data_IF_868544746262
#
_entry.id   IF_868544746262
#
_cell.length_a   1.000
_cell.length_b   1.000
_cell.length_c   1.000
_cell.angle_alpha   90.00
_cell.angle_beta   90.00
_cell.angle_gamma   90.00
#
_symmetry.space_group_name_H-M   'P 1'
#
loop_
_entity.id
_entity.type
_entity.pdbx_description
1 polymer ?
#
# COMPACT_ATOMS: atom_id res chain seq x y z
N UNK A 1 11.48 13.15 12.65
CA UNK A 1 11.82 12.10 11.99
C UNK A 1 12.09 12.08 10.66
N UNK A 2 12.81 11.44 9.91
CA UNK A 2 12.85 11.22 8.55
C UNK A 2 12.76 10.57 7.74
N UNK A 3 12.27 10.29 6.49
CA UNK A 3 11.73 8.94 6.40
C UNK A 3 13.06 8.61 4.97
N UNK A 4 13.35 7.21 5.30
CA UNK A 4 14.68 6.98 4.06
C UNK A 4 14.29 5.56 3.09
N UNK A 5 14.32 6.00 2.04
CA UNK A 5 13.46 5.18 0.93
C UNK A 5 14.70 5.44 -0.07
N UNK A 6 14.77 4.17 -1.19
CA UNK A 6 15.11 4.47 -2.34
C UNK A 6 16.42 4.17 -2.36
N UNK A 7 16.78 3.44 -1.42
CA UNK A 7 18.32 2.76 -0.90
C UNK A 7 18.84 2.16 -2.23
N UNK A 8 19.94 2.00 -3.16
CA UNK A 8 20.07 1.53 -4.49
C UNK A 8 21.28 1.89 -4.74
N UNK A 9 22.15 0.19 -5.15
CA UNK A 9 23.56 0.45 -5.69
C UNK A 9 23.60 -0.29 -7.05
N UNK A 10 23.93 0.28 -7.83
CA UNK A 10 24.11 -0.38 -9.08
C UNK A 10 24.55 -2.01 -9.37
N UNK A 11 24.19 -2.95 -9.76
CA UNK A 11 24.38 -4.52 -10.02
C UNK A 11 26.19 -4.83 -9.98
N UNK A 12 26.85 -3.72 -10.76
CA UNK A 12 27.95 -3.90 -10.97
C UNK A 12 29.72 -3.30 -9.76
N UNK A 13 28.54 -2.38 -8.71
CA UNK A 13 29.42 -2.07 -7.87
C UNK A 13 28.63 -2.33 -6.34
N UNK A 14 28.11 -3.53 -6.54
CA UNK A 14 27.40 -4.33 -4.49
C UNK A 14 28.58 -5.00 -3.80
N UNK A 15 29.65 -5.16 -4.41
CA UNK A 15 30.57 -5.59 -3.72
C UNK A 15 31.80 -4.82 -3.17
N UNK A 16 31.31 -3.38 -3.74
CA UNK A 16 32.39 -2.43 -2.77
C UNK A 16 32.07 -1.66 -2.09
N UNK A 17 31.40 -2.03 -1.10
CA UNK A 17 30.62 -1.31 0.40
C UNK A 17 30.46 -0.06 -0.01
N UNK A 18 29.40 0.38 -0.97
CA UNK A 18 28.72 1.74 -1.39
C UNK A 18 28.06 2.24 -0.56
N UNK A 19 26.88 1.10 -0.08
CA UNK A 19 26.17 1.42 0.50
C UNK A 19 26.35 1.62 2.01
N UNK A 20 26.90 1.48 2.73
CA UNK A 20 27.40 1.70 4.03
C UNK A 20 28.18 3.80 3.96
N UNK A 21 28.70 3.56 2.68
CA UNK A 21 29.29 5.43 2.43
C UNK A 21 27.64 6.35 2.11
N UNK A 22 26.55 5.96 1.14
CA UNK A 22 25.61 6.41 0.82
C UNK A 22 24.74 6.57 2.42
N UNK A 23 24.65 5.50 2.95
CA UNK A 23 23.60 5.74 4.18
C UNK A 23 24.61 6.77 4.96
N UNK A 24 25.86 6.87 5.74
CA UNK A 24 26.59 7.75 6.33
C UNK A 24 26.29 9.12 5.61
N UNK A 25 26.47 9.10 4.60
CA UNK A 25 25.97 10.68 4.04
C UNK A 25 25.02 11.20 4.02
N UNK A 26 23.96 10.51 3.93
CA UNK A 26 22.28 10.70 4.25
C UNK A 26 22.09 10.83 5.83
N UNK A 27 22.25 10.26 6.76
CA UNK A 27 22.50 10.64 8.09
C UNK A 27 23.11 11.95 8.28
N UNK A 28 24.39 11.94 7.87
CA UNK A 28 25.33 13.53 7.90
C UNK A 28 24.35 14.55 7.53
N UNK A 29 23.57 14.48 6.38
CA UNK A 29 22.80 15.99 5.85
C UNK A 29 21.17 16.13 6.84
N UNK A 30 20.83 14.82 7.02
CA UNK A 30 19.52 14.55 8.02
C UNK A 30 20.32 15.30 9.43
N UNK A 31 21.08 14.59 10.08
CA UNK A 31 21.73 15.87 11.01
C UNK A 31 21.98 17.02 10.89
N UNK A 32 22.26 17.58 9.47
CA UNK A 32 23.12 18.84 10.12
C UNK A 32 21.13 19.53 9.90
N UNK A 33 19.89 18.85 9.23
CA UNK A 33 18.70 19.76 9.81
C UNK A 33 18.36 19.68 10.47
N UNK A 34 19.34 19.33 12.13
CA UNK A 34 18.35 18.74 13.25
C UNK A 34 18.00 18.12 13.55
N UNK A 35 17.53 16.75 12.41
CA UNK A 35 17.02 15.24 12.77
C UNK A 35 17.35 14.38 12.98
N UNK A 36 17.46 13.65 13.93
CA UNK A 36 18.61 12.47 14.61
C UNK A 36 17.64 11.52 14.18
N UNK A 37 16.40 10.91 14.17
CA UNK A 37 15.68 10.06 13.82
C UNK A 37 15.12 9.64 12.43
N UNK A 38 15.39 8.37 12.19
CA UNK A 38 13.98 8.11 10.68
C UNK A 38 13.74 6.78 10.58
N UNK A 39 13.07 6.63 9.56
CA UNK A 39 11.91 5.45 10.21
C UNK A 39 12.46 4.96 8.51
N UNK A 40 12.37 3.77 8.44
CA UNK A 40 12.36 2.95 7.14
C UNK A 40 12.46 1.99 6.88
N UNK A 41 11.75 0.90 5.86
CA UNK A 41 11.53 -0.56 5.58
C UNK A 41 12.43 -1.49 5.07
N UNK A 42 11.96 -2.75 5.04
CA UNK A 42 13.40 -2.87 4.32
C UNK A 42 12.74 -4.64 4.03
N UNK A 43 12.89 -5.42 2.75
CA UNK A 43 11.95 -6.91 2.48
C UNK A 43 13.50 -7.83 2.98
N UNK A 44 14.81 -7.30 3.72
CA UNK A 44 15.98 -8.08 4.34
C UNK A 44 15.54 -7.66 5.88
N UNK A 45 16.15 -9.07 6.60
CA UNK A 45 15.72 -9.14 7.98
C UNK A 45 17.00 -7.75 8.61
N UNK A 46 17.21 -7.09 9.14
CA UNK A 46 18.39 -6.83 9.41
C UNK A 46 17.68 -6.53 11.65
N UNK A 47 18.92 -6.33 12.28
CA UNK A 47 18.45 -6.49 14.02
C UNK A 47 18.89 -5.01 14.01
N UNK A 48 17.27 -4.36 15.30
CA UNK A 48 16.09 -4.96 15.45
C UNK A 48 15.04 -4.50 15.27
N UNK A 49 14.16 -5.03 14.00
CA UNK A 49 12.85 -4.60 13.66
C UNK A 49 11.90 -4.40 15.29
N UNK A 50 10.75 -3.24 14.35
CA UNK A 50 9.74 -2.70 15.34
C UNK A 50 9.00 -3.01 15.06
N UNK A 51 8.72 -3.66 13.96
CA UNK A 51 7.26 -4.26 13.06
C UNK A 51 7.46 -4.85 12.09
N UNK A 52 6.24 -6.07 12.19
CA UNK A 52 7.07 -6.80 10.71
C UNK A 52 5.67 -7.14 10.46
N UNK A 53 5.68 -6.11 8.82
CA UNK A 53 4.21 -6.85 7.84
C UNK A 53 4.52 -7.84 7.01
N UNK A 54 3.55 -8.71 6.30
CA UNK A 54 3.34 -9.59 5.52
C UNK A 54 2.77 -8.84 3.69
N UNK A 55 3.02 -8.73 2.90
CA UNK A 55 2.31 -8.74 1.92
C UNK A 55 1.23 -9.72 1.41
N UNK A 56 0.47 -9.17 0.94
CA UNK A 56 -1.17 -9.91 0.71
C UNK A 56 -0.98 -9.88 -0.94
N UNK A 57 -1.48 -10.65 -1.61
CA UNK A 57 -1.73 -10.06 -3.29
C UNK A 57 -3.44 -10.84 -3.60
N UNK A 58 -3.56 -10.14 -4.07
CA UNK A 58 -5.55 -10.31 -5.08
C UNK A 58 -5.29 -10.01 -6.63
N UNK A 59 -5.72 -11.58 -7.35
CA UNK A 59 -5.51 -11.61 -8.85
C UNK A 59 -6.61 -10.52 -8.95
N UNK A 60 -6.39 -9.44 -9.50
CA UNK A 60 -7.44 -9.05 -10.52
C UNK A 60 -7.33 -9.25 -12.24
N UNK A 61 -6.11 -9.68 -12.92
CA UNK A 61 -6.40 -10.33 -14.35
C UNK A 61 -5.44 -11.67 -13.83
N UNK A 62 -5.94 -12.89 -13.24
CA UNK A 62 -5.27 -13.82 -12.82
C UNK A 62 -4.58 -14.91 -14.46
N UNK A 63 -5.52 -14.45 -15.51
CA UNK A 63 -4.79 -14.90 -16.96
C UNK A 63 -3.76 -14.25 -17.15
N UNK A 64 -3.30 -12.85 -16.93
CA UNK A 64 -1.84 -12.41 -17.75
C UNK A 64 -1.03 -12.46 -16.38
N UNK A 65 -1.66 -12.99 -15.08
CA UNK A 65 -0.56 -13.23 -13.69
C UNK A 65 -0.12 -14.49 -14.18
N UNK A 66 -0.68 -15.46 -14.67
CA UNK A 66 0.03 -16.82 -14.93
C UNK A 66 0.25 -16.58 -16.26
N UNK A 67 0.23 -16.00 -17.00
CA UNK A 67 1.41 -16.25 -18.08
C UNK A 67 2.73 -15.80 -17.95
N UNK A 68 2.61 -14.96 -17.19
CA UNK A 68 3.69 -14.19 -16.82
C UNK A 68 4.47 -14.47 -15.46
N UNK A 69 4.19 -15.58 -14.88
CA UNK A 69 4.43 -16.58 -13.76
C UNK A 69 4.54 -15.67 -12.46
N UNK A 70 4.02 -15.03 -12.50
CA UNK A 70 4.18 -13.38 -11.39
C UNK A 70 2.97 -14.65 -10.05
N UNK A 71 1.84 -15.76 -10.66
CA UNK A 71 0.82 -16.24 -10.09
C UNK A 71 0.93 -17.75 -10.37
N UNK A 72 0.50 -18.67 -9.72
CA UNK A 72 0.73 -20.32 -10.31
C UNK A 72 -0.62 -20.51 -10.00
N UNK A 73 -1.13 -21.57 -10.95
CA UNK A 73 -2.28 -22.33 -10.69
C UNK A 73 -2.22 -23.40 -9.41
N UNK A 74 -3.43 -23.58 -8.87
CA UNK A 74 -3.32 -24.04 -7.18
C UNK A 74 -3.36 -25.68 -8.23
N UNK A 75 -3.13 -26.91 -7.06
CA UNK A 75 -3.44 -28.01 -7.61
C UNK A 75 -4.84 -28.28 -7.87
N UNK A 76 -5.47 -28.78 -9.03
CA UNK A 76 -6.85 -29.27 -9.17
C UNK A 76 -7.90 -27.84 -9.79
N UNK A 77 -6.81 -26.90 -9.82
CA UNK A 77 -7.50 -25.44 -10.61
C UNK A 77 -7.04 -25.61 -11.94
N UNK A 78 -8.30 -25.49 -12.96
CA UNK A 78 -8.21 -24.80 -13.94
C UNK A 78 -7.94 -22.98 -14.46
N UNK A 79 -7.73 -22.55 -15.33
CA UNK A 79 -7.26 -21.33 -15.95
C UNK A 79 -8.82 -20.91 -15.50
N UNK A 80 -10.29 -21.36 -16.34
CA UNK A 80 -11.48 -20.85 -16.26
C UNK A 80 -12.09 -20.80 -14.98
N UNK A 81 -11.60 -21.97 -14.04
CA UNK A 81 -11.88 -21.93 -12.37
C UNK A 81 -11.33 -20.59 -11.47
N UNK A 82 -10.62 -20.64 -12.06
CA UNK A 82 -9.48 -19.72 -11.31
C UNK A 82 -10.12 -18.33 -11.55
N UNK A 83 -9.72 -18.16 -13.08
CA UNK A 83 -11.85 -16.37 -13.37
C UNK A 83 -12.19 -16.10 -13.06
N UNK A 84 -13.04 -17.70 -12.79
CA UNK A 84 -14.51 -17.69 -11.89
C UNK A 84 -14.30 -17.09 -10.22
N UNK A 85 -13.27 -17.87 -9.58
CA UNK A 85 -13.06 -17.43 -8.32
C UNK A 85 -13.00 -16.01 -8.30
N UNK A 86 -12.24 -15.24 -8.76
CA UNK A 86 -11.58 -14.42 -8.80
C UNK A 86 -12.62 -13.48 -9.43
N UNK A 87 -13.35 -13.47 -9.87
CA UNK A 87 -14.42 -12.70 -10.40
C UNK A 87 -15.03 -11.81 -9.76
N UNK A 88 -14.91 -10.26 -10.30
CA UNK A 88 -15.43 -9.16 -9.28
C UNK A 88 -16.28 -8.60 -9.97
N UNK A 89 -17.51 -7.94 -9.35
CA UNK A 89 -18.64 -6.71 -9.93
C UNK A 89 -18.05 -6.00 -11.28
N UNK A 90 -18.63 -5.41 -12.14
CA UNK A 90 -18.56 -4.19 -12.39
C UNK A 90 -18.65 -3.35 -12.15
N UNK A 91 -19.73 -2.50 -11.13
CA UNK A 91 -19.97 -1.47 -11.07
C UNK A 91 -19.29 -1.61 -8.83
N UNK A 92 -18.76 -0.78 -8.46
CA UNK A 92 -19.33 -0.39 -7.18
C UNK A 92 -20.44 -0.66 -6.12
N UNK A 93 -20.34 -1.35 -4.70
CA UNK A 93 -21.66 -1.24 -4.47
C UNK A 93 -21.85 -0.12 -3.39
N UNK A 94 -21.32 0.57 -3.19
CA UNK A 94 -21.08 1.70 -2.17
C UNK A 94 -21.73 2.89 -2.81
N UNK A 95 -23.15 3.14 -2.27
CA UNK A 95 -23.93 3.92 -2.84
C UNK A 95 -23.17 5.60 -1.94
N UNK A 96 -22.68 6.58 -2.92
CA UNK A 96 -21.87 7.94 -2.78
C UNK A 96 -20.68 7.88 -3.21
N UNK A 97 -20.03 6.72 -3.60
CA UNK A 97 -18.51 6.48 -3.82
C UNK A 97 -18.50 7.18 -4.78
N UNK A 98 -17.54 8.41 -4.89
CA UNK A 98 -17.16 9.08 -5.70
C UNK A 98 -15.33 9.80 -5.82
N UNK A 99 -14.59 9.85 -6.87
CA UNK A 99 -13.14 10.49 -6.67
C UNK A 99 -13.14 10.96 -5.72
N UNK A 100 -12.12 11.46 -5.16
CA UNK A 100 -12.21 12.74 -4.11
C UNK A 100 -11.64 13.95 -4.59
N UNK A 101 -12.35 15.38 -4.56
CA UNK A 101 -12.32 16.38 -5.02
C UNK A 101 -11.41 17.38 -3.63
N UNK A 102 -10.57 18.29 -4.33
CA UNK A 102 -10.18 19.69 -3.60
C UNK A 102 -10.66 20.05 -2.05
N UNK A 103 -12.46 19.84 -2.20
CA UNK A 103 -12.82 20.81 -1.07
C UNK A 103 -13.14 19.75 -0.03
N UNK A 104 -12.86 18.19 -0.15
CA UNK A 104 -12.89 16.97 0.52
C UNK A 104 -11.53 17.27 1.39
N UNK A 105 -10.27 17.65 0.71
CA UNK A 105 -9.40 17.50 1.33
C UNK A 105 -9.03 17.87 3.16
N UNK A 106 -9.93 18.93 3.58
CA UNK A 106 -9.84 19.28 5.14
C UNK A 106 -10.54 18.18 6.19
N UNK A 107 -12.01 17.50 5.02
CA UNK A 107 -12.57 16.49 5.52
C UNK A 107 -11.71 15.19 5.98
N UNK A 108 -10.73 14.88 5.23
CA UNK A 108 -10.12 13.51 5.10
C UNK A 108 -9.07 13.88 5.49
N UNK A 109 -8.74 15.08 5.75
CA UNK A 109 -7.03 14.93 6.80
C UNK A 109 -7.93 15.06 8.20
N UNK A 110 -9.39 15.26 8.31
CA UNK A 110 -9.82 15.01 9.89
C UNK A 110 -9.76 13.77 9.80
N UNK A 111 -10.73 13.15 9.03
CA UNK A 111 -10.93 11.58 9.30
C UNK A 111 -9.37 11.19 9.42
N UNK A 112 -8.21 11.09 8.91
CA UNK A 112 -7.25 10.52 8.75
C UNK A 112 -6.68 10.72 9.68
N UNK A 113 -6.36 11.79 10.52
CA UNK A 113 -5.88 12.27 11.47
C UNK A 113 -6.48 11.37 12.79
N UNK A 114 -7.95 11.41 12.76
CA UNK A 114 -8.65 10.62 13.98
C UNK A 114 -8.59 8.93 14.01
N UNK A 115 -8.54 9.00 12.99
CA UNK A 115 -8.09 6.73 12.33
C UNK A 115 -6.53 6.93 12.69
N UNK A 116 -5.99 7.54 12.38
CA UNK A 116 -4.12 6.80 13.12
C UNK A 116 -3.92 7.13 14.20
N UNK A 117 -5.10 7.83 15.02
CA UNK A 117 -4.30 8.09 16.89
C UNK A 117 -4.60 6.72 17.30
N UNK A 118 -5.28 5.35 16.73
CA UNK A 118 -5.42 4.27 17.40
C UNK A 118 -4.20 3.14 17.43
N UNK A 119 -3.25 3.74 16.64
CA UNK A 119 -2.06 3.00 16.17
C UNK A 119 -0.91 3.74 16.58
N UNK A 120 0.51 2.47 16.86
CA UNK A 120 1.48 3.35 17.47
C UNK A 120 2.42 3.91 16.70
N UNK A 121 2.80 3.61 15.75
CA UNK A 121 3.76 4.22 14.14
C UNK A 121 2.42 4.56 13.38
N UNK A 122 2.50 5.74 13.41
CA UNK A 122 2.01 6.23 12.12
C UNK A 122 2.47 7.90 12.10
N UNK A 123 2.41 8.28 10.64
CA UNK A 123 2.61 9.85 10.17
C UNK A 123 1.86 10.87 10.93
N UNK A 124 1.92 11.56 11.29
CA UNK A 124 0.62 13.11 11.67
C UNK A 124 1.18 14.07 10.27
N UNK A 125 -0.24 14.21 9.65
CA UNK A 125 0.31 14.64 8.18
C UNK A 125 -0.34 16.14 8.61
N UNK A 126 -0.21 17.23 7.93
CA UNK A 126 -0.69 18.61 7.60
C UNK A 126 -2.10 18.52 6.91
N UNK A 127 -2.70 19.66 6.69
CA UNK A 127 -3.49 19.61 5.15
C UNK A 127 -2.72 19.75 3.71
N UNK A 128 -1.55 20.03 3.97
CA UNK A 128 -1.04 20.46 2.23
C UNK A 128 -0.12 18.75 1.97
N UNK A 129 0.23 18.29 3.64
CA UNK A 129 0.54 16.42 2.84
C UNK A 129 -0.64 15.85 2.60
N UNK A 130 -1.65 16.07 3.27
CA UNK A 130 -2.77 15.58 3.01
C UNK A 130 -3.13 15.82 1.07
N UNK A 131 -2.97 16.42 0.82
CA UNK A 131 -3.34 17.30 -0.76
C UNK A 131 -2.17 16.74 -1.15
N UNK A 132 -0.82 16.52 -1.24
CA UNK A 132 0.38 15.58 -2.04
C UNK A 132 -0.32 14.48 -2.01
N UNK A 133 -0.27 13.38 -0.36
CA UNK A 133 -0.62 12.12 -1.02
C UNK A 133 -1.60 11.36 -1.44
N UNK A 134 -2.77 12.48 -1.38
CA UNK A 134 -4.37 11.60 -1.29
C UNK A 134 -4.89 12.04 -2.64
N UNK A 135 -4.67 13.65 -2.82
CA UNK A 135 -5.11 14.03 -4.21
C UNK A 135 -5.14 13.20 -5.39
N UNK A 136 -5.99 13.23 -6.41
CA UNK A 136 -5.62 11.90 -7.15
C UNK A 136 -5.12 12.23 -8.17
N UNK A 137 -4.19 11.50 -8.99
CA UNK A 137 -3.17 12.05 -10.10
C UNK A 137 -3.08 10.81 -10.61
N UNK A 138 -3.75 10.60 -12.22
CA UNK A 138 -3.46 9.71 -13.12
C UNK A 138 -2.35 8.73 -12.97
N UNK A 139 -2.33 7.46 -12.76
CA UNK A 139 -1.14 6.45 -12.43
C UNK A 139 -0.11 6.19 -11.62
N UNK A 140 -0.67 7.54 -10.47
CA UNK A 140 0.09 7.68 -9.22
C UNK A 140 -0.22 7.16 -8.41
N UNK A 141 -1.18 8.12 -7.75
CA UNK A 141 -2.38 7.23 -6.64
C UNK A 141 -3.77 8.24 -6.86
N UNK A 142 -4.70 6.95 -6.70
CA UNK A 142 -6.22 7.21 -6.85
C UNK A 142 -6.59 7.23 -5.56
N UNK A 143 -8.06 8.00 -5.05
CA UNK A 143 -8.28 8.40 -3.57
C UNK A 143 -9.67 8.49 -4.05
N UNK A 144 -10.89 7.97 -3.34
CA UNK A 144 -11.98 8.01 -3.53
C UNK A 144 -12.57 8.05 -2.06
N UNK A 145 -13.81 9.03 -2.01
CA UNK A 145 -14.27 9.48 -0.69
C UNK A 145 -16.15 8.94 -0.84
N UNK A 146 -16.90 8.64 0.31
CA UNK A 146 -17.99 7.86 0.32
C UNK A 146 -18.88 9.24 1.11
N UNK A 147 -19.55 10.16 0.42
CA UNK A 147 -20.49 10.95 0.42
C UNK A 147 -21.56 10.16 0.98
N UNK A 148 -22.33 10.92 2.54
CA UNK A 148 -23.72 10.17 2.65
C UNK A 148 -25.21 10.96 2.27
N UNK A 149 -25.93 10.39 2.29
CA UNK A 149 -26.99 11.35 1.65
C UNK A 149 -26.95 12.68 2.17
N UNK A 150 -26.48 12.94 3.25
CA UNK A 150 -26.52 14.84 3.58
C UNK A 150 -25.36 15.18 3.01
N UNK A 151 -24.68 15.04 2.13
CA UNK A 151 -23.67 15.25 1.43
C UNK A 151 -22.49 15.78 2.34
N UNK A 152 -22.04 14.84 3.10
CA UNK A 152 -20.63 14.86 4.15
C UNK A 152 -20.03 13.69 3.74
N UNK A 153 -18.24 13.96 3.89
CA UNK A 153 -17.93 12.56 3.56
C UNK A 153 -17.10 11.86 4.57
N UNK A 154 -17.52 10.92 5.10
CA UNK A 154 -17.45 9.47 5.84
C UNK A 154 -16.78 8.95 5.63
N UNK A 155 -16.23 7.96 4.73
CA UNK A 155 -15.58 7.12 4.49
C UNK A 155 -14.67 7.48 2.92
N UNK A 156 -13.54 6.87 3.14
CA UNK A 156 -12.46 7.04 2.06
C UNK A 156 -11.38 5.83 2.09
N UNK A 157 -11.23 5.49 0.79
CA UNK A 157 -10.04 4.92 0.22
C UNK A 157 -8.97 5.00 -0.34
N UNK A 158 -7.85 4.60 -0.62
CA UNK A 158 -6.71 5.19 -1.57
C UNK A 158 -5.99 4.01 -1.82
N UNK A 159 -5.40 3.78 -3.28
CA UNK A 159 -4.17 3.01 -3.53
C UNK A 159 -3.32 3.78 -5.12
N UNK A 160 -2.33 3.31 -4.71
CA UNK A 160 -0.91 3.87 -5.86
C UNK A 160 -0.97 3.04 -6.41
N UNK A 161 -0.32 3.56 -7.62
CA UNK A 161 -0.14 2.54 -9.31
C UNK A 161 1.63 2.49 -9.00
N UNK A 162 1.89 1.39 -8.78
CA UNK A 162 3.36 0.91 -9.07
C UNK A 162 3.82 0.00 -10.28
N UNK A 163 4.10 0.41 -11.15
CA UNK A 163 4.15 -0.62 -12.35
C UNK A 163 5.87 -1.19 -12.53
N UNK A 164 5.55 -2.60 -12.32
CA UNK A 164 6.59 -3.38 -12.53
C UNK A 164 6.74 -4.17 -14.23
N UNK A 165 7.89 -4.06 -14.72
CA UNK A 165 8.39 -4.35 -15.56
C UNK A 165 8.92 -5.92 -15.81
N UNK A 166 8.05 -6.34 -16.67
CA UNK A 166 8.31 -8.00 -17.15
C UNK A 166 9.33 -8.66 -17.94
N UNK A 167 10.32 -8.77 -17.24
CA UNK A 167 11.30 -9.46 -18.05
C UNK A 167 10.97 -10.84 -19.08
N UNK A 168 11.73 -10.24 -20.11
CA UNK A 168 11.78 -11.86 -20.82
C UNK A 168 10.38 -12.60 -21.48
N UNK A 169 9.26 -11.25 -21.72
CA UNK A 169 8.16 -12.19 -21.93
C UNK A 169 7.57 -11.41 -23.36
N UNK A 170 7.00 -12.46 -24.24
CA UNK A 170 7.22 -11.90 -25.77
C UNK A 170 5.88 -11.33 -25.82
N UNK A 171 5.18 -11.27 -25.29
CA UNK A 171 3.49 -10.25 -25.19
C UNK A 171 3.35 -8.94 -24.76
N UNK A 172 3.85 -9.92 -23.37
CA UNK A 172 3.38 -8.53 -21.81
C UNK A 172 4.84 -7.62 -21.47
N UNK A 173 5.09 -6.55 -21.39
CA UNK A 173 5.95 -5.71 -21.30
C UNK A 173 6.13 -5.02 -19.40
N UNK A 174 4.87 -5.57 -19.35
CA UNK A 174 4.47 -4.27 -17.58
C UNK A 174 3.16 -4.75 -17.05
N UNK A 175 3.59 -5.32 -15.85
CA UNK A 175 2.51 -5.40 -14.78
C UNK A 175 2.13 -4.15 -13.99
N UNK A 176 0.89 -3.66 -14.20
CA UNK A 176 0.47 -2.62 -13.65
C UNK A 176 -0.63 -3.31 -11.98
N UNK A 177 0.07 -2.88 -11.11
CA UNK A 177 -0.22 -3.43 -9.72
C UNK A 177 -0.62 -1.88 -8.90
N UNK A 178 -1.80 -2.19 -8.00
CA UNK A 178 -2.23 -1.27 -7.28
C UNK A 178 -1.68 -1.70 -5.89
N UNK A 179 -0.82 -0.95 -5.24
CA UNK A 179 -0.53 -0.82 -3.65
C UNK A 179 -1.95 -0.29 -2.84
N UNK A 180 -2.62 -0.54 -1.79
CA UNK A 180 -3.37 -0.19 -1.08
C UNK A 180 -2.29 0.33 -0.16
N UNK A 181 -3.16 2.32 0.45
CA UNK A 181 -2.53 3.11 0.92
C UNK A 181 -2.74 3.40 2.09
N UNK A 182 -3.93 4.45 2.39
CA UNK A 182 -4.69 4.11 3.38
C UNK A 182 -6.29 4.18 3.62
N UNK A 183 -6.98 3.57 3.83
CA UNK A 183 -8.27 3.11 3.83
C UNK A 183 -9.05 3.71 5.32
N UNK A 184 -10.10 4.90 5.29
CA UNK A 184 -10.84 4.99 6.62
C UNK A 184 -12.28 4.94 6.32
N UNK A 185 -12.43 4.27 7.62
CA UNK A 185 -14.26 3.50 7.51
C UNK A 185 -14.85 4.13 9.09
N UNK A 186 -15.97 4.57 8.62
CA UNK A 186 -16.63 5.10 9.68
C UNK A 186 -18.00 4.43 9.48
N UNK A 187 -18.91 4.51 8.61
CA UNK A 187 -20.16 4.10 8.40
C UNK A 187 -20.50 2.97 7.26
N UNK A 188 -19.66 3.06 6.36
CA UNK A 188 -19.50 1.85 5.38
C UNK A 188 -18.59 0.44 6.31
N UNK A 189 -18.59 -0.43 6.02
CA UNK A 189 -18.00 -1.63 6.54
C UNK A 189 -16.94 -1.56 5.81
N UNK A 190 -15.26 -1.78 6.38
CA UNK A 190 -14.08 -1.87 5.87
C UNK A 190 -14.19 -2.99 4.24
N UNK A 191 -15.02 -4.00 4.86
CA UNK A 191 -15.08 -5.51 3.72
C UNK A 191 -15.79 -4.79 2.61
N UNK A 192 -16.53 -3.90 2.81
CA UNK A 192 -17.47 -3.39 1.38
C UNK A 192 -16.85 -2.46 0.66
N UNK A 193 -16.14 -1.60 1.39
CA UNK A 193 -15.02 -0.37 1.35
C UNK A 193 -14.12 -1.05 0.40
N UNK A 194 -13.10 -2.22 0.66
CA UNK A 194 -12.12 -2.74 0.29
C UNK A 194 -12.87 -4.06 -1.12
N UNK A 195 -13.68 -3.97 -1.01
CA UNK A 195 -14.51 -4.24 -2.18
C UNK A 195 -14.26 -3.52 -3.23
N UNK A 196 -14.69 -2.63 -2.97
CA UNK A 196 -15.15 -1.44 -3.95
C UNK A 196 -13.54 -0.85 -4.73
N UNK A 197 -12.89 -1.03 -3.51
CA UNK A 197 -11.34 -0.51 -3.90
C UNK A 197 -11.39 -1.91 -5.31
N UNK A 198 -11.22 -3.33 -4.94
CA UNK A 198 -10.99 -4.30 -5.88
C UNK A 198 -11.60 -3.86 -7.24
N UNK A 199 -13.14 -3.58 -7.17
CA UNK A 199 -13.66 -3.53 -8.28
C UNK A 199 -13.51 -2.17 -9.59
N UNK A 200 -12.72 -0.80 -8.71
CA UNK A 200 -12.08 0.43 -9.11
C UNK A 200 -10.65 0.07 -9.35
N UNK A 201 -10.03 -0.65 -9.21
CA UNK A 201 -8.70 -1.02 -9.79
C UNK A 201 -8.90 -1.73 -10.60
N UNK A 202 -9.95 -2.74 -10.58
CA UNK A 202 -10.27 -3.57 -12.32
C UNK A 202 -10.70 -2.89 -13.20
N UNK A 203 -11.66 -1.76 -12.80
CA UNK A 203 -11.82 -0.88 -13.87
C UNK A 203 -10.96 0.00 -14.34
N UNK A 204 -9.78 0.14 -13.62
CA UNK A 204 -8.75 1.04 -13.85
C UNK A 204 -7.28 0.27 -14.75
N UNK A 205 -7.92 -1.12 -15.05
CA UNK A 205 -6.86 -1.99 -15.50
C UNK A 205 -5.88 -2.19 -15.06
N UNK A 206 -5.96 -2.54 -13.82
CA UNK A 206 -4.41 -2.67 -13.00
C UNK A 206 -4.87 -4.39 -12.66
N UNK A 207 -3.82 -5.21 -12.82
CA UNK A 207 -3.48 -6.36 -12.83
C UNK A 207 -3.65 -7.35 -11.51
N UNK A 208 -3.28 -6.58 -10.71
CA UNK A 208 -3.20 -7.09 -9.09
C UNK A 208 -3.56 -5.90 -8.26
N UNK A 209 -3.62 -6.29 -7.21
CA UNK A 209 -4.06 -5.43 -5.89
C UNK A 209 -3.13 -6.13 -4.76
N UNK A 210 -2.78 -5.12 -4.15
CA UNK A 210 -1.66 -5.70 -3.12
C UNK A 210 -2.10 -4.82 -1.79
N UNK A 211 -1.92 -4.98 -0.66
CA UNK A 211 -2.18 -4.84 0.61
C UNK A 211 -1.00 -5.58 1.58
N UNK A 212 -0.60 -4.56 2.65
CA UNK A 212 0.18 -4.95 3.66
C UNK A 212 -1.19 -5.95 4.68
N UNK A 213 -0.81 -6.29 5.80
CA UNK A 213 -1.79 -6.84 6.92
C UNK A 213 -1.35 -5.56 8.04
N UNK A 214 -1.13 -4.70 8.00
CA UNK A 214 -0.85 -3.55 8.71
C UNK A 214 -2.42 -2.78 9.25
N UNK A 215 -2.12 -2.42 10.09
CA UNK A 215 -3.36 -1.61 10.97
C UNK A 215 -4.96 -2.99 10.78
N UNK A 216 -5.94 -2.38 10.06
CA UNK A 216 -7.02 -3.55 10.47
C UNK A 216 -7.44 -4.59 9.29
N UNK A 217 -6.09 -4.46 8.27
CA UNK A 217 -6.34 -5.12 7.07
C UNK A 217 -6.87 -6.34 7.05
N UNK A 218 -6.00 -6.93 8.20
CA UNK A 218 -6.56 -8.78 8.38
C UNK A 218 -8.06 -8.90 8.21
N UNK A 219 -8.75 -8.13 8.62
CA UNK A 219 -10.55 -8.36 9.01
C UNK A 219 -10.85 -8.63 7.34
N UNK A 220 -10.02 -8.15 6.25
CA UNK A 220 -10.56 -8.43 4.83
C UNK A 220 -9.76 -9.12 4.06
N UNK A 221 -8.89 -9.18 4.52
CA UNK A 221 -7.38 -9.86 3.31
C UNK A 221 -8.25 -11.46 3.17
N UNK A 222 -8.67 -12.26 4.14
CA UNK A 222 -8.82 -13.84 3.95
C UNK A 222 -10.37 -13.52 2.79
N UNK A 223 -11.20 -12.78 3.04
CA UNK A 223 -12.59 -12.51 2.88
C UNK A 223 -12.60 -11.91 1.70
N UNK A 224 -11.61 -11.51 1.07
CA UNK A 224 -11.85 -10.76 -0.35
C UNK A 224 -11.11 -11.61 -1.19
N UNK A 225 -10.14 -12.54 -0.75
CA UNK A 225 -9.61 -13.49 -1.30
C UNK A 225 -7.94 -13.08 -2.00
N UNK A 226 -7.70 -12.36 -0.81
CA UNK A 226 -6.47 -11.98 -0.98
C UNK A 226 -5.22 -13.39 -0.35
N UNK A 227 -4.26 -13.88 -1.21
CA UNK A 227 -3.03 -14.73 -0.78
C UNK A 227 -2.25 -14.19 -0.48
N UNK A 228 -1.74 -15.20 0.86
CA UNK A 228 -0.24 -14.76 1.06
C UNK A 228 0.83 -14.43 0.31
N UNK A 229 1.57 -13.25 0.22
CA UNK A 229 2.96 -13.31 -0.57
C UNK A 229 3.73 -13.95 0.38
N UNK A 230 5.08 -14.12 -0.26
CA UNK A 230 6.70 -14.22 -0.02
C UNK A 230 6.99 -13.52 0.83
N UNK A 231 6.74 -11.68 0.54
CA UNK A 231 7.48 -11.10 0.60
C UNK A 231 6.96 -10.71 2.27
N UNK A 232 7.94 -10.57 3.30
CA UNK A 232 7.60 -9.61 4.94
C UNK A 232 8.40 -8.31 4.08
N UNK A 233 7.88 -7.20 4.94
CA UNK A 233 8.70 -6.02 4.98
C UNK A 233 8.67 -5.70 6.25
N UNK A 234 10.06 -5.47 6.49
CA UNK A 234 10.22 -4.96 8.29
C UNK A 234 10.42 -3.80 8.28
N UNK A 235 9.64 -3.38 9.20
CA UNK A 235 9.98 -1.66 9.70
C UNK A 235 11.19 -1.74 10.72
N UNK A 236 11.61 -0.16 10.88
CA UNK A 236 13.02 -0.05 11.37
C UNK A 236 13.16 1.57 12.08
N UNK A 237 13.43 1.82 12.87
CA UNK A 237 13.50 2.62 13.60
C UNK A 237 14.94 3.27 14.01
N UNK A 238 15.66 4.38 13.40
CA UNK A 238 17.03 4.59 13.76
C UNK A 238 16.97 5.76 14.36
N UNK A 239 17.90 5.69 15.56
CA UNK A 239 18.40 6.10 16.84
C UNK A 239 17.04 6.65 17.76
N UNK A 240 16.10 5.31 17.85
CA UNK A 240 15.31 5.39 18.68
C UNK A 240 15.14 4.51 19.41
N UNK A 241 14.69 3.84 20.70
CA UNK A 241 14.25 2.94 21.20
C UNK A 241 12.96 2.62 21.81
N UNK A 242 12.21 1.33 21.11
CA UNK A 242 11.21 1.17 21.93
C UNK A 242 10.91 -0.37 21.99
N UNK A 243 9.49 -0.54 22.39
CA UNK A 243 9.07 -1.97 22.51
C UNK A 243 9.38 -2.06 21.07
N UNK A 244 8.94 -3.36 20.59
CA UNK A 244 8.38 -3.87 18.94
C UNK A 244 6.60 -4.08 19.27
N UNK A 245 6.27 -4.29 18.00
CA UNK A 245 4.66 -4.06 17.83
C UNK A 245 3.81 -5.07 16.84
N UNK A 246 3.18 -5.08 17.10
CA UNK A 246 2.52 -6.34 15.89
C UNK A 246 1.68 -5.20 14.60
N UNK A 247 1.94 -5.93 13.31
CA UNK A 247 1.38 -5.53 12.50
C UNK A 247 -0.17 -4.47 12.57
N UNK A 248 -0.86 -4.49 13.41
CA UNK A 248 -2.38 -4.26 13.51
C UNK A 248 -1.98 -2.73 14.09
N UNK A 249 -0.44 -3.08 14.74
CA UNK A 249 -0.38 -1.40 15.14
C UNK A 249 0.57 -0.68 14.77
N UNK A 250 1.15 -1.07 13.60
CA UNK A 250 1.82 -0.15 12.42
C UNK A 250 0.78 0.60 11.83
N UNK A 251 0.43 1.79 11.63
CA UNK A 251 -0.32 2.62 10.60
C UNK A 251 0.55 3.92 9.73
N UNK A 252 2.04 3.27 9.72
CA UNK A 252 2.41 3.91 8.97
C UNK A 252 3.32 2.96 7.18
N UNK A 253 2.39 3.45 6.27
CA UNK A 253 2.29 2.79 5.18
C UNK A 253 3.67 3.46 4.34
N UNK A 254 4.39 3.12 3.89
CA UNK A 254 5.82 3.28 3.18
C UNK A 254 5.81 2.72 1.76
N UNK A 255 6.17 3.43 0.91
CA UNK A 255 5.69 3.46 -0.96
C UNK A 255 7.18 2.61 -1.57
#
# INVERSE_FOLDING_TARGET
MVEINFLCVHKKLRSKRVAPVLIREITRRVHLEGIFQAVYTAGVVLPKPVGTCRYWHRSLNPRKLIEVKFSHLSRNMTMQRTMKLYRLPETPKTAGLRPMEKKDIPVVHQLLTRYLKQFLLTPVMSQEEVEHWFYPQENIIDTFVVENANGEVTDFLSFYTLPSTIMNHPTHKSLKAAYSFYNVHTQTPLLDLMSDALVLAKMKGFDVFNALDLMENKTFLEKLKFGIGDGNLQYYLYNWKCPSMGAEKVGLVLQ
#
